data_IF_082086282514
#
_entry.id   IF_082086282514
#
_cell.length_a   1.000
_cell.length_b   1.000
_cell.length_c   1.000
_cell.angle_alpha   90.00
_cell.angle_beta   90.00
_cell.angle_gamma   90.00
#
_symmetry.space_group_name_H-M   'P 1'
#
loop_
_entity.id
_entity.type
_entity.pdbx_description
1 polymer ?
#
# COMPACT_ATOMS: atom_id res chain seq x y z
N UNK A 1 20.89 -16.05 -9.94
CA UNK A 1 20.58 -15.93 -8.91
C UNK A 1 20.07 -16.82 -7.90
N UNK A 2 19.05 -17.93 -7.67
CA UNK A 2 18.52 -18.77 -7.25
C UNK A 2 20.44 -20.03 -7.05
N UNK A 3 20.89 -20.42 -7.44
CA UNK A 3 21.98 -21.22 -7.45
C UNK A 3 23.45 -20.65 -6.56
N UNK A 4 23.20 -19.28 -6.37
CA UNK A 4 23.98 -18.20 -5.61
C UNK A 4 23.40 -18.24 -3.82
N UNK A 5 22.59 -18.15 -4.20
CA UNK A 5 21.62 -17.99 -2.69
C UNK A 5 21.64 -18.99 -2.05
N UNK A 6 21.44 -20.44 -2.52
CA UNK A 6 21.47 -21.99 -2.49
C UNK A 6 23.05 -22.30 -1.68
N UNK A 7 23.86 -21.54 -2.67
CA UNK A 7 25.40 -22.13 -2.16
C UNK A 7 25.52 -20.95 -1.01
N UNK A 8 25.17 -19.64 -0.44
CA UNK A 8 25.06 -19.05 0.72
C UNK A 8 24.64 -19.01 1.38
N UNK A 9 23.59 -19.99 1.31
CA UNK A 9 22.65 -20.23 2.65
C UNK A 9 20.88 -19.55 3.07
N UNK A 10 21.50 -18.72 1.87
CA UNK A 10 20.10 -17.04 2.07
C UNK A 10 18.72 -17.91 0.90
N UNK A 11 18.01 -17.61 2.39
CA UNK A 11 16.41 -18.16 2.10
C UNK A 11 15.73 -17.02 1.90
N UNK A 12 14.97 -16.97 0.82
CA UNK A 12 13.95 -15.82 0.66
C UNK A 12 12.24 -15.93 0.12
N UNK A 13 11.14 -15.72 1.10
CA UNK A 13 10.06 -15.94 0.55
C UNK A 13 9.60 -14.81 -0.16
N UNK A 14 10.06 -14.89 -1.13
CA UNK A 14 9.11 -13.36 -2.39
C UNK A 14 7.65 -13.62 -2.63
N UNK A 15 6.91 -13.12 -2.07
CA UNK A 15 5.40 -12.86 -2.99
C UNK A 15 5.91 -12.13 -3.93
N UNK A 16 5.19 -12.43 -5.28
CA UNK A 16 5.20 -11.93 -6.28
C UNK A 16 4.01 -10.98 -5.82
N UNK A 17 4.30 -9.55 -6.28
CA UNK A 17 3.28 -8.22 -6.14
C UNK A 17 2.58 -8.49 -7.30
N UNK A 18 1.26 -8.38 -8.13
CA UNK A 18 1.03 -8.70 -9.23
C UNK A 18 0.61 -7.03 -9.31
N UNK A 19 1.84 -5.96 -9.59
CA UNK A 19 1.68 -4.55 -10.28
C UNK A 19 2.64 -4.96 -11.52
N UNK A 20 2.01 -3.70 -12.87
CA UNK A 20 2.81 -3.34 -13.77
C UNK A 20 4.01 -2.61 -13.09
N UNK A 21 4.57 -2.15 -12.17
CA UNK A 21 6.07 -1.77 -11.55
C UNK A 21 6.74 -2.70 -11.22
N UNK A 22 8.36 -2.43 -10.94
CA UNK A 22 9.12 -2.89 -9.95
C UNK A 22 8.75 -2.42 -8.42
N UNK A 23 8.77 -3.35 -7.51
CA UNK A 23 8.31 -3.57 -6.10
C UNK A 23 9.77 -3.55 -5.24
N UNK A 24 10.47 -2.62 -4.43
CA UNK A 24 11.64 -2.84 -3.99
C UNK A 24 12.01 -2.05 -3.05
N UNK A 25 12.32 -2.83 -1.76
CA UNK A 25 12.98 -1.78 -0.71
C UNK A 25 14.04 -0.52 -1.64
N UNK A 26 14.96 -1.03 -2.58
CA UNK A 26 15.50 -0.22 -3.48
C UNK A 26 15.26 1.32 -3.68
N UNK A 27 13.91 1.30 -3.79
CA UNK A 27 13.02 2.46 -4.48
C UNK A 27 12.60 3.28 -3.58
N UNK A 28 12.99 3.13 -2.16
CA UNK A 28 12.07 3.64 -0.96
C UNK A 28 13.25 5.19 -0.89
N UNK A 29 12.88 6.03 -0.49
CA UNK A 29 13.38 7.53 -0.29
C UNK A 29 13.69 8.26 -1.92
N UNK A 30 13.36 7.47 -2.92
CA UNK A 30 13.22 8.43 -3.85
C UNK A 30 12.14 9.71 -4.10
N UNK A 31 12.66 11.18 -4.02
CA UNK A 31 11.66 12.26 -4.39
C UNK A 31 11.12 12.29 -5.82
N UNK A 32 9.92 12.36 -5.68
CA UNK A 32 8.99 12.78 -7.36
C UNK A 32 8.77 14.62 -6.86
N UNK A 33 9.82 15.18 -8.06
CA UNK A 33 9.04 16.32 -8.45
C UNK A 33 7.72 16.75 -9.12
N UNK A 34 7.44 18.03 -9.09
CA UNK A 34 7.03 18.29 -9.43
C UNK A 34 6.18 18.21 -10.83
N UNK A 35 7.37 18.30 -11.77
CA UNK A 35 7.19 18.07 -13.16
C UNK A 35 7.35 16.85 -13.59
N UNK A 36 7.70 15.80 -12.20
CA UNK A 36 7.74 14.24 -13.13
C UNK A 36 6.27 13.43 -12.25
N UNK A 37 5.57 14.36 -11.52
CA UNK A 37 4.51 14.03 -10.65
C UNK A 37 3.27 14.17 -11.56
N UNK A 38 2.11 13.02 -11.55
CA UNK A 38 1.01 12.91 -12.04
C UNK A 38 -0.08 13.35 -11.35
N UNK A 39 -0.56 12.94 -9.84
CA UNK A 39 -0.89 13.20 -9.33
C UNK A 39 -0.65 13.25 -7.47
N UNK A 40 -1.24 14.16 -7.15
CA UNK A 40 -1.00 14.47 -5.37
C UNK A 40 -2.38 14.20 -4.38
N UNK A 41 -1.40 13.60 -3.32
CA UNK A 41 -3.00 13.57 -2.40
C UNK A 41 -2.23 13.65 -0.89
N UNK A 42 -2.98 14.42 0.12
CA UNK A 42 -3.05 15.01 0.84
C UNK A 42 -1.79 15.70 1.53
N UNK A 43 -0.97 16.26 2.38
CA UNK A 43 -0.38 17.31 2.89
C UNK A 43 -1.22 18.73 3.27
N UNK A 44 -1.02 19.94 2.94
CA UNK A 44 -1.82 20.91 2.79
C UNK A 44 -2.78 20.94 1.36
N UNK A 45 -2.86 20.21 0.83
CA UNK A 45 -3.24 20.73 -0.80
C UNK A 45 -4.52 20.04 -0.92
N UNK A 46 -4.83 18.31 -0.03
CA UNK A 46 -6.14 17.62 0.26
C UNK A 46 -6.20 16.85 0.92
N UNK A 47 -7.72 16.86 1.95
CA UNK A 47 -7.09 15.56 2.88
C UNK A 47 -6.93 14.24 2.50
N UNK A 48 -6.11 13.93 3.28
CA UNK A 48 -5.86 12.19 3.17
C UNK A 48 -5.99 11.84 4.53
N UNK A 49 -6.09 10.40 4.37
CA UNK A 49 -5.85 9.45 5.86
C UNK A 49 -5.72 8.00 4.98
N UNK A 50 -5.09 7.60 6.03
CA UNK A 50 -4.68 6.18 5.87
C UNK A 50 -5.50 5.14 7.69
N UNK A 51 -6.48 4.08 7.58
CA UNK A 51 -6.77 3.61 8.52
C UNK A 51 -6.87 2.25 8.58
N UNK A 52 -6.15 1.68 9.30
CA UNK A 52 -6.24 0.27 9.81
C UNK A 52 -6.92 -0.27 10.70
N UNK A 53 -8.05 -0.90 10.68
CA UNK A 53 -9.09 -1.73 11.36
C UNK A 53 -9.53 -3.04 11.24
N UNK A 54 -9.54 -3.70 12.71
CA UNK A 54 -9.92 -4.75 12.97
C UNK A 54 -11.75 -5.32 12.47
N UNK A 55 -11.40 -6.52 11.67
CA UNK A 55 -13.25 -6.56 11.55
C UNK A 55 -13.28 -8.06 12.50
N UNK A 56 -14.19 -8.63 12.26
CA UNK A 56 -14.72 -9.76 12.34
C UNK A 56 -14.66 -10.59 11.06
N UNK A 57 -14.17 -12.07 10.82
CA UNK A 57 -13.64 -12.64 9.63
C UNK A 57 -15.31 -12.35 8.63
N UNK A 58 -16.64 -12.37 9.31
CA UNK A 58 -18.00 -12.15 8.71
C UNK A 58 -17.99 -11.13 7.69
N UNK A 59 -17.94 -9.93 8.78
CA UNK A 59 -17.75 -8.65 7.51
C UNK A 59 -17.11 -8.21 6.62
N UNK A 60 -15.57 -9.30 6.71
CA UNK A 60 -14.56 -8.63 5.54
C UNK A 60 -14.43 -9.73 4.20
N UNK A 61 -13.99 -9.48 2.75
CA UNK A 61 -14.07 -10.54 1.83
C UNK A 61 -12.34 -10.59 1.54
N UNK A 62 -11.99 -11.61 1.88
CA UNK A 62 -10.41 -11.80 1.90
C UNK A 62 -9.89 -11.02 0.30
N UNK A 63 -8.84 -10.70 0.06
CA UNK A 63 -8.37 -9.75 -0.86
C UNK A 63 -9.25 -8.89 -1.72
N UNK A 64 -10.17 -8.89 -1.24
CA UNK A 64 -11.13 -7.66 -1.67
C UNK A 64 -10.88 -6.14 -2.08
N UNK A 65 -10.54 -5.91 -2.77
CA UNK A 65 -9.90 -4.63 -3.58
C UNK A 65 -11.16 -3.57 -4.00
N UNK A 66 -11.10 -2.46 -3.70
CA UNK A 66 -12.22 -1.82 -4.23
C UNK A 66 -11.77 0.04 -4.36
N UNK A 67 -12.18 0.76 -5.24
CA UNK A 67 -11.78 1.93 -5.35
C UNK A 67 -13.29 2.21 -5.47
N UNK A 68 -13.25 3.52 -4.57
CA UNK A 68 -14.76 4.68 -5.04
C UNK A 68 -14.14 5.90 -4.83
N UNK A 69 -14.35 6.58 -6.35
CA UNK A 69 -14.35 7.96 -6.37
C UNK A 69 -13.65 7.69 -8.18
N UNK A 70 -12.94 8.40 -8.93
CA UNK A 70 -12.26 8.77 -9.71
C UNK A 70 -10.88 7.47 -9.94
N UNK A 71 -10.78 6.84 -10.84
CA UNK A 71 -9.87 5.84 -11.31
C UNK A 71 -8.29 7.13 -11.56
N UNK A 72 -7.30 6.61 -11.46
CA UNK A 72 -5.82 7.10 -11.63
C UNK A 72 -6.26 7.73 -13.17
N UNK A 73 -6.74 7.11 -14.20
CA UNK A 73 -6.77 7.61 -15.59
C UNK A 73 -7.71 8.81 -15.71
N UNK A 74 -8.64 8.85 -14.75
CA UNK A 74 -9.72 9.95 -14.96
C UNK A 74 -9.64 11.37 -13.93
N UNK A 75 -8.63 11.31 -13.20
CA UNK A 75 -7.96 12.34 -12.41
C UNK A 75 -7.19 12.83 -13.56
N UNK A 76 -7.05 14.87 -13.59
CA UNK A 76 -6.22 15.33 -14.36
C UNK A 76 -4.78 15.53 -13.73
N UNK A 77 -3.79 15.36 -14.71
CA UNK A 77 -2.85 15.20 -14.61
C UNK A 77 -2.30 16.65 -13.53
N UNK A 78 -1.47 16.56 -12.77
CA UNK A 78 -0.62 17.60 -11.56
C UNK A 78 -1.79 18.12 -10.61
N UNK A 79 -3.13 17.67 -10.61
CA UNK A 79 -4.07 17.57 -9.60
C UNK A 79 -3.86 17.34 -8.10
N UNK A 80 -4.61 18.17 -7.50
CA UNK A 80 -4.43 17.67 -5.44
C UNK A 80 -5.66 16.96 -5.27
N UNK A 81 -5.63 15.90 -4.75
CA UNK A 81 -7.17 15.10 -4.95
C UNK A 81 -7.41 14.20 -3.49
N UNK A 82 -8.65 14.24 -2.63
CA UNK A 82 -8.77 13.68 -1.47
C UNK A 82 -8.36 12.14 -1.30
N UNK A 83 -7.82 11.37 -0.73
CA UNK A 83 -7.37 9.95 -0.60
C UNK A 83 -7.63 9.74 0.81
N UNK A 84 -8.84 8.29 0.84
CA UNK A 84 -8.69 7.49 2.00
C UNK A 84 -8.23 6.10 1.61
N UNK A 85 -7.47 5.83 2.66
CA UNK A 85 -6.86 4.09 2.90
C UNK A 85 -7.43 3.35 3.68
N UNK A 86 -8.46 2.66 3.38
CA UNK A 86 -8.99 2.34 4.24
C UNK A 86 -8.51 0.28 4.31
N UNK A 87 -7.78 0.16 5.21
CA UNK A 87 -7.35 -1.62 5.23
C UNK A 87 -8.13 -2.13 6.14
N UNK A 88 -9.08 -2.99 6.04
CA UNK A 88 -9.88 -4.07 6.83
C UNK A 88 -9.10 -5.42 6.92
N UNK A 89 -8.38 -5.69 8.40
CA UNK A 89 -7.96 -6.69 8.62
C UNK A 89 -8.95 -7.73 9.95
N UNK A 90 -8.51 -9.43 9.11
CA UNK A 90 -9.13 -10.07 10.41
C UNK A 90 -8.27 -11.71 10.51
N UNK A 91 -7.98 -11.90 11.92
CA UNK A 91 -7.07 -12.66 11.86
C UNK A 91 -6.93 -13.09 13.55
N UNK A 92 -6.85 -14.86 13.68
CA UNK A 92 -7.33 -15.30 14.83
C UNK A 92 -6.38 -14.90 16.08
N UNK A 93 -4.96 -14.27 15.51
CA UNK A 93 -4.04 -13.83 16.97
C UNK A 93 -3.82 -11.99 16.13
N UNK A 94 -5.14 -11.87 15.73
CA UNK A 94 -4.96 -9.94 15.26
C UNK A 94 -5.74 -9.63 16.89
N UNK A 95 -5.09 -8.44 17.53
CA UNK A 95 -5.55 -7.67 18.78
C UNK A 95 -5.72 -6.24 18.13
N UNK A 96 -6.29 -5.34 18.52
CA UNK A 96 -6.60 -3.66 18.67
C UNK A 96 -5.84 -2.95 18.55
N UNK A 97 -4.65 -3.55 19.16
CA UNK A 97 -3.46 -3.08 19.95
C UNK A 97 -2.52 -3.02 18.18
N UNK A 98 -2.12 -4.08 17.75
CA UNK A 98 -1.94 -4.24 16.38
C UNK A 98 -2.12 -3.04 15.21
N UNK A 99 -3.40 -2.31 15.63
CA UNK A 99 -3.92 -1.52 14.52
C UNK A 99 -2.54 -0.52 14.17
N UNK A 100 -1.88 0.07 15.21
CA UNK A 100 -0.99 1.23 14.84
C UNK A 100 0.28 0.80 14.38
N UNK A 101 0.55 -0.62 14.73
CA UNK A 101 1.45 -1.41 14.58
C UNK A 101 1.43 -1.44 13.18
N UNK A 102 0.61 -1.92 12.54
CA UNK A 102 0.49 -2.44 10.69
C UNK A 102 0.04 -1.06 10.08
N UNK A 103 -0.33 -0.44 10.93
CA UNK A 103 -0.43 0.87 9.70
C UNK A 103 0.42 1.82 9.40
N UNK A 104 1.63 1.81 10.53
CA UNK A 104 2.86 2.29 10.32
C UNK A 104 3.80 1.62 8.89
N UNK A 105 3.30 0.61 8.64
CA UNK A 105 3.77 -0.16 7.40
C UNK A 105 3.28 0.20 5.88
N UNK A 106 1.92 0.96 6.23
CA UNK A 106 1.36 1.67 4.98
C UNK A 106 2.80 2.34 3.96
#
# INVERSE_FOLDING_TARGET
VKKGMEKKGIRVNVTAIPIPMGCSPAFEGKSIRKEEMYAEFGGGRSPAFELLRMRTPNEITDSKVTVIGPEIDSIKEGSANPLGIIIEVSGKMMKKDYEPVLERRI
#
